data_IF_570780579398
#
_entry.id   IF_570780579398
#
_cell.length_a   1.000
_cell.length_b   1.000
_cell.length_c   1.000
_cell.angle_alpha   90.00
_cell.angle_beta   90.00
_cell.angle_gamma   90.00
#
_symmetry.space_group_name_H-M   'P 1'
#
loop_
_entity.id
_entity.type
_entity.pdbx_description
1 polymer ?
#
# COMPACT_ATOMS: atom_id res chain seq x y z
N UNK A 1 16.45 -46.36 2.50
CA UNK A 1 16.73 -45.26 3.64
C UNK A 1 17.79 -44.35 3.01
N UNK A 2 18.90 -44.09 2.21
CA UNK A 2 19.09 -43.22 2.23
C UNK A 2 18.68 -42.38 0.55
N UNK A 3 17.77 -43.36 -0.35
CA UNK A 3 16.89 -43.20 -1.18
C UNK A 3 16.10 -41.84 -0.53
N UNK A 4 15.36 -42.38 0.58
CA UNK A 4 14.63 -41.44 1.15
C UNK A 4 14.53 -40.16 1.78
N UNK A 5 15.97 -40.82 2.50
CA UNK A 5 16.56 -38.41 2.70
C UNK A 5 16.83 -38.15 1.74
N UNK A 6 17.47 -38.12 0.62
CA UNK A 6 17.87 -37.38 -0.59
C UNK A 6 16.17 -37.16 -1.60
N UNK A 7 15.50 -37.74 -1.24
CA UNK A 7 13.90 -37.66 -2.25
C UNK A 7 13.19 -36.78 -1.00
N UNK A 8 13.48 -36.82 0.72
CA UNK A 8 13.32 -35.58 1.39
C UNK A 8 13.46 -34.34 1.42
N UNK A 9 14.91 -34.10 0.65
CA UNK A 9 15.72 -32.83 0.34
C UNK A 9 15.27 -32.30 -0.74
N UNK A 10 14.83 -32.94 -2.06
CA UNK A 10 14.26 -32.36 -2.93
C UNK A 10 13.44 -32.07 -2.67
N UNK A 11 12.35 -32.70 -2.33
CA UNK A 11 11.13 -32.20 -1.98
C UNK A 11 10.90 -30.91 -1.33
N UNK A 12 11.54 -30.41 -0.15
CA UNK A 12 11.95 -29.66 0.91
C UNK A 12 12.55 -28.33 -0.51
N UNK A 13 13.50 -28.69 -1.51
CA UNK A 13 14.37 -27.80 -1.63
C UNK A 13 12.97 -26.86 -3.01
N UNK A 14 12.19 -28.13 -3.44
CA UNK A 14 11.01 -28.02 -4.91
C UNK A 14 10.16 -26.87 -4.12
N UNK A 15 9.50 -27.20 -2.74
CA UNK A 15 8.75 -26.25 -1.89
C UNK A 15 9.47 -24.77 -1.66
N UNK A 16 10.29 -24.69 -1.36
CA UNK A 16 10.58 -23.49 -1.09
C UNK A 16 11.28 -22.67 -2.66
N UNK A 17 11.72 -23.30 -3.17
CA UNK A 17 11.68 -22.32 -5.00
C UNK A 17 9.72 -22.04 -5.06
N UNK A 18 9.20 -22.94 -5.14
CA UNK A 18 7.68 -22.40 -5.69
C UNK A 18 7.12 -21.41 -4.78
N UNK A 19 7.53 -21.18 -3.50
CA UNK A 19 7.20 -19.88 -2.57
C UNK A 19 7.96 -18.81 -3.20
N UNK A 20 9.35 -19.14 -3.34
CA UNK A 20 10.19 -17.69 -4.02
C UNK A 20 9.44 -17.65 -5.32
N UNK A 21 9.08 -18.55 -6.23
CA UNK A 21 8.22 -18.18 -7.77
C UNK A 21 7.52 -17.08 -7.37
N UNK A 22 6.47 -17.63 -6.28
CA UNK A 22 5.14 -16.96 -6.55
C UNK A 22 5.40 -15.89 -6.10
N UNK A 23 6.14 -15.06 -5.43
CA UNK A 23 6.63 -13.80 -5.06
C UNK A 23 7.07 -13.12 -6.03
N UNK A 24 7.89 -13.75 -6.86
CA UNK A 24 8.29 -13.00 -8.16
C UNK A 24 7.90 -12.75 -8.55
N UNK A 25 7.00 -13.79 -9.36
CA UNK A 25 5.10 -13.22 -9.88
C UNK A 25 4.95 -12.63 -10.06
N UNK A 26 4.51 -12.23 -8.73
CA UNK A 26 3.49 -11.30 -8.23
C UNK A 26 4.02 -9.68 -8.29
N UNK A 27 5.39 -9.60 -8.14
CA UNK A 27 5.83 -8.55 -7.98
C UNK A 27 6.28 -7.99 -9.70
N UNK A 28 6.36 -9.38 -10.57
CA UNK A 28 6.55 -9.05 -12.43
C UNK A 28 5.24 -8.22 -12.74
N UNK A 29 4.19 -8.64 -12.12
CA UNK A 29 2.92 -8.19 -12.46
C UNK A 29 2.51 -7.49 -12.45
N UNK A 30 3.10 -6.61 -11.13
CA UNK A 30 2.92 -5.06 -10.47
C UNK A 30 4.03 -4.56 -11.54
N UNK A 31 4.67 -4.43 -12.38
CA UNK A 31 5.73 -3.76 -12.51
C UNK A 31 4.94 -2.51 -13.38
N UNK A 32 5.47 -1.58 -13.44
CA UNK A 32 5.71 -0.34 -14.02
C UNK A 32 3.95 0.43 -13.67
N UNK A 33 3.41 0.10 -14.50
CA UNK A 33 1.77 0.62 -14.11
C UNK A 33 0.81 0.82 -13.18
N UNK A 34 0.50 -0.49 -13.27
CA UNK A 34 -0.68 -0.57 -12.05
C UNK A 34 -0.22 -0.92 -10.89
N UNK A 35 -0.28 -0.06 -9.26
CA UNK A 35 0.05 -0.74 -8.58
C UNK A 35 -1.46 -0.36 -7.43
N UNK A 36 -1.30 -1.96 -7.10
CA UNK A 36 -2.71 -2.54 -5.79
C UNK A 36 -3.28 -1.30 -5.00
N UNK A 37 -4.24 -1.11 -5.34
CA UNK A 37 -5.05 -0.28 -4.83
C UNK A 37 -4.94 -0.51 -2.81
N UNK A 38 -4.75 -1.54 -2.57
CA UNK A 38 -4.76 -1.95 -0.82
C UNK A 38 -3.09 -1.12 -0.82
N UNK A 39 -2.17 -1.30 -1.49
CA UNK A 39 -0.52 -0.76 -1.15
C UNK A 39 -0.23 0.85 -1.51
N UNK A 40 -1.14 1.25 -2.28
CA UNK A 40 -1.63 2.53 -2.41
C UNK A 40 -2.21 3.32 -1.17
N UNK A 41 -3.34 2.62 -0.61
CA UNK A 41 -3.72 3.03 0.57
C UNK A 41 -3.09 2.89 1.78
N UNK A 42 -2.09 1.92 2.12
CA UNK A 42 -1.18 1.92 3.28
C UNK A 42 -0.03 2.77 3.10
N UNK A 43 0.50 3.92 1.87
CA UNK A 43 1.59 4.22 1.47
C UNK A 43 0.80 5.50 1.85
N UNK A 44 -0.37 5.91 1.57
CA UNK A 44 -0.94 7.11 2.11
C UNK A 44 -1.28 7.48 3.48
N UNK A 45 -1.65 6.49 3.99
CA UNK A 45 -1.72 6.28 5.54
C UNK A 45 0.00 6.19 5.63
N UNK A 46 0.96 5.93 5.55
CA UNK A 46 2.09 6.21 6.29
C UNK A 46 2.88 7.73 5.89
N UNK A 47 2.45 7.85 4.61
CA UNK A 47 2.69 9.63 4.86
C UNK A 47 1.93 10.19 5.27
N UNK A 48 0.55 9.84 5.93
CA UNK A 48 -0.01 10.99 7.03
C UNK A 48 0.94 11.04 8.06
N UNK A 49 0.90 9.34 8.90
CA UNK A 49 1.52 8.85 10.18
C UNK A 49 2.57 9.72 10.19
N UNK A 50 3.57 9.81 9.19
CA UNK A 50 5.01 10.60 9.69
C UNK A 50 4.71 11.98 9.20
N UNK A 51 3.78 12.61 8.54
CA UNK A 51 3.46 14.14 8.88
C UNK A 51 3.06 14.80 10.33
N UNK A 52 3.90 15.16 10.97
CA UNK A 52 3.80 15.74 12.25
C UNK A 52 3.11 16.51 12.51
N UNK A 53 2.08 17.11 11.47
CA UNK A 53 0.45 18.08 11.73
C UNK A 53 -0.41 17.55 11.10
N UNK A 54 -0.53 16.22 10.88
CA UNK A 54 -1.84 15.22 10.79
C UNK A 54 -1.66 14.28 11.20
N UNK A 55 -2.71 14.30 12.01
CA UNK A 55 -3.09 13.09 12.66
C UNK A 55 -4.39 11.55 11.60
N UNK A 56 -3.23 10.65 11.96
CA UNK A 56 -4.39 9.54 10.99
C UNK A 56 -5.33 9.10 11.23
N UNK A 57 -5.56 9.10 12.86
CA UNK A 57 -6.84 8.57 13.21
C UNK A 57 -7.85 9.73 12.49
N UNK A 58 -7.21 10.65 12.34
CA UNK A 58 -8.72 11.24 11.79
C UNK A 58 -9.29 11.53 10.36
N UNK A 59 -8.14 10.42 9.59
CA UNK A 59 -8.28 10.82 8.07
C UNK A 59 -8.54 9.49 7.74
N UNK A 60 -9.69 9.21 7.04
CA UNK A 60 -9.45 7.69 6.48
C UNK A 60 -9.45 7.81 4.72
N UNK A 61 -8.62 6.75 4.52
CA UNK A 61 -7.89 6.48 3.22
C UNK A 61 -8.60 5.36 2.45
N UNK A 62 -9.13 5.90 1.10
CA UNK A 62 -9.71 4.42 0.73
C UNK A 62 -9.24 5.04 -0.92
N UNK A 63 -8.94 4.11 -1.51
CA UNK A 63 -8.18 3.68 -2.94
C UNK A 63 -8.99 3.31 -3.99
N UNK A 64 -9.95 3.34 -5.08
CA UNK A 64 -10.06 2.86 -5.76
C UNK A 64 -9.71 3.08 -7.76
N UNK A 65 -8.92 2.20 -8.31
CA UNK A 65 -8.40 2.49 -9.19
C UNK A 65 -7.58 3.79 -9.16
N UNK A 66 -6.74 3.69 -8.32
CA UNK A 66 -5.83 4.74 -8.57
C UNK A 66 -6.38 6.23 -7.82
N UNK A 67 -7.28 6.05 -7.71
CA UNK A 67 -8.03 7.51 -6.84
C UNK A 67 -8.10 7.09 -5.62
N UNK A 68 -7.26 7.81 -4.75
CA UNK A 68 -7.54 8.18 -3.38
C UNK A 68 -8.39 9.19 -2.92
N UNK A 69 -9.45 8.73 -1.81
CA UNK A 69 -10.67 9.44 -1.36
C UNK A 69 -9.91 9.57 0.11
N UNK A 70 -9.90 10.68 0.49
CA UNK A 70 -9.41 11.18 1.93
C UNK A 70 -10.98 11.93 2.81
N UNK A 71 -11.73 11.42 3.74
CA UNK A 71 -12.54 11.50 4.46
C UNK A 71 -12.23 11.49 5.93
N UNK A 72 -13.56 12.37 6.25
CA UNK A 72 -12.89 11.98 8.56
C UNK A 72 -13.13 13.39 8.74
N UNK A 73 -12.65 14.38 9.55
CA UNK A 73 -13.12 15.21 10.27
C UNK A 73 -11.47 15.88 10.78
N UNK A 74 -11.28 16.60 10.31
CA UNK A 74 -9.73 17.34 10.50
C UNK A 74 -9.61 18.56 11.53
N UNK A 75 -8.92 18.96 11.94
CA UNK A 75 -9.24 20.25 12.80
C UNK A 75 -8.64 21.48 12.44
N UNK A 76 -7.98 21.75 11.01
CA UNK A 76 -7.80 23.21 10.35
C UNK A 76 -7.88 22.57 8.68
N UNK A 77 -8.01 23.91 7.84
CA UNK A 77 -7.89 24.09 6.89
C UNK A 77 -6.54 23.59 5.98
N UNK A 78 -5.75 24.42 7.08
CA UNK A 78 -4.42 23.79 6.82
C UNK A 78 -3.84 22.05 6.94
N UNK A 79 -4.85 21.35 7.55
CA UNK A 79 -4.44 20.22 8.26
C UNK A 79 -5.01 19.46 6.56
N UNK A 80 -6.25 19.86 6.33
CA UNK A 80 -6.66 19.54 4.88
C UNK A 80 -5.89 19.20 3.89
N UNK A 81 -5.61 20.80 3.63
CA UNK A 81 -4.68 20.93 2.32
C UNK A 81 -3.24 19.79 2.59
N UNK A 82 -2.93 19.75 3.41
CA UNK A 82 -1.67 19.10 3.63
C UNK A 82 -2.10 17.60 3.66
N UNK A 83 -2.89 17.47 3.59
CA UNK A 83 -3.49 15.71 3.71
C UNK A 83 -3.23 15.06 2.20
N UNK A 84 -4.30 16.55 1.42
CA UNK A 84 -4.42 16.02 -0.25
C UNK A 84 -2.78 16.24 -0.72
N UNK A 85 -2.62 17.36 0.23
CA UNK A 85 -0.66 17.39 -0.64
C UNK A 85 -0.28 16.02 -0.70
N UNK A 86 0.13 15.37 0.40
CA UNK A 86 0.97 14.58 1.57
C UNK A 86 0.97 12.94 0.34
N UNK A 87 -0.96 13.03 -0.10
CA UNK A 87 -1.72 11.70 -0.85
C UNK A 87 -1.09 12.23 -2.22
N UNK A 88 -0.94 12.76 -3.17
CA UNK A 88 -0.32 13.19 -4.13
C UNK A 88 0.96 12.70 -4.57
N UNK A 89 1.37 12.63 -3.15
CA UNK A 89 2.93 12.45 -3.63
C UNK A 89 3.29 11.27 -3.73
N UNK A 90 2.19 10.17 -3.58
CA UNK A 90 2.95 8.45 -3.38
C UNK A 90 2.98 8.20 -4.35
N UNK A 91 3.59 7.40 -4.88
CA UNK A 91 3.52 6.68 -6.06
C UNK A 91 2.39 5.57 -6.24
N UNK A 92 1.66 5.87 -7.41
CA UNK A 92 0.98 5.35 -8.28
C UNK A 92 -0.85 5.87 -7.97
N UNK A 93 -0.41 6.93 -7.36
CA UNK A 93 -1.90 7.85 -6.89
C UNK A 93 -2.24 8.62 -8.36
N UNK A 94 -3.17 8.44 -8.61
CA UNK A 94 -3.62 9.33 -10.32
C UNK A 94 -4.68 10.44 -9.89
N UNK A 95 -5.40 10.91 -8.30
CA UNK A 95 -5.73 12.09 -8.12
C UNK A 95 -6.22 11.30 -7.00
N UNK A 96 -6.46 12.88 -6.09
CA UNK A 96 -7.01 12.46 -4.37
C UNK A 96 -8.33 13.38 -4.57
N UNK A 97 -9.21 12.71 -3.88
CA UNK A 97 -10.67 13.25 -3.68
C UNK A 97 -10.81 13.51 -2.27
N UNK A 98 -11.14 14.71 -1.76
CA UNK A 98 -10.84 15.54 -0.95
C UNK A 98 -12.43 15.19 -0.17
N UNK A 99 -12.87 14.32 0.48
CA UNK A 99 -14.30 14.56 1.34
C UNK A 99 -14.04 14.50 2.31
N UNK A 100 -12.94 15.25 3.16
CA UNK A 100 -12.88 15.78 4.64
C UNK A 100 -13.36 17.24 5.14
N UNK A 101 -13.86 17.28 6.39
CA UNK A 101 -14.28 18.55 6.54
C UNK A 101 -13.95 18.97 7.75
N UNK A 102 -14.36 20.12 7.93
CA UNK A 102 -13.71 20.66 9.37
C UNK A 102 -14.35 20.02 10.74
N UNK A 103 -13.60 19.79 11.89
CA UNK A 103 -14.67 20.12 12.95
C UNK A 103 -15.24 21.01 13.90
#
# INVERSE_FOLDING_TARGET
>A
MRALRGFGVLVLAVVLASVWGCGSTAKTEGTGEYVDDSVITSKVKAAILNDPNLKVNEINVETFKGVVQLSGFVSSQAAESKAVEVARTVGGVKSVKNDMRLK
#
